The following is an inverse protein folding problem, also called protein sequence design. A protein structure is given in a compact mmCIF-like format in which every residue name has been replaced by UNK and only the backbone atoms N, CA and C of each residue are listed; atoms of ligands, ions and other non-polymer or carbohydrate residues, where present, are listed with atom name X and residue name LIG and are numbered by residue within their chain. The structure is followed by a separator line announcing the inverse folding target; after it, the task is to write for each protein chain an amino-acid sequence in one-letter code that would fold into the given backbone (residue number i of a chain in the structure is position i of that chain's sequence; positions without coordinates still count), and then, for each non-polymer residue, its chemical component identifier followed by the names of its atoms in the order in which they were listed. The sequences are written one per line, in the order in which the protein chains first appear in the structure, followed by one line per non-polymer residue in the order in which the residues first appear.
data_IF_290325140162
#
_entry.id   IF_290325140162
#
_cell.length_a   1.000
_cell.length_b   1.000
_cell.length_c   1.000
_cell.angle_alpha   90.00
_cell.angle_beta   90.00
_cell.angle_gamma   90.00
#
_symmetry.space_group_name_H-M   'P 1'
#
loop_
_entity.id
_entity.type
_entity.pdbx_description
1 polymer ?
#
# COMPACT_ATOMS: atom_id res chain seq x y z
N UNK A 1 24.44 -55.19 14.08
CA UNK A 1 23.22 -54.06 13.87
C UNK A 1 21.77 -53.86 14.34
N UNK A 2 21.50 -53.28 15.16
CA UNK A 2 20.01 -52.80 15.27
C UNK A 2 19.72 -51.63 14.94
N UNK A 3 18.87 -51.46 13.91
CA UNK A 3 17.89 -50.56 12.85
C UNK A 3 17.35 -49.98 14.25
N UNK A 4 16.97 -49.23 15.43
CA UNK A 4 16.41 -48.11 16.07
C UNK A 4 15.06 -47.56 15.07
N UNK A 5 14.04 -47.76 15.19
CA UNK A 5 12.98 -47.44 13.89
C UNK A 5 12.12 -46.42 14.60
N UNK A 6 12.17 -45.16 15.17
CA UNK A 6 10.96 -44.76 16.08
C UNK A 6 9.48 -44.77 15.47
N UNK A 7 8.77 -45.64 16.32
CA UNK A 7 7.60 -45.73 15.39
C UNK A 7 6.72 -44.49 16.28
N UNK A 8 6.49 -43.34 15.46
CA UNK A 8 5.52 -42.13 16.01
C UNK A 8 4.26 -42.88 17.00
N UNK A 9 3.58 -42.55 17.95
CA UNK A 9 2.30 -43.06 19.05
C UNK A 9 1.21 -42.06 17.56
N UNK A 10 0.19 -42.90 17.47
CA UNK A 10 -0.96 -42.47 16.47
C UNK A 10 -1.73 -41.39 17.46
N UNK A 11 -1.74 -40.09 16.81
CA UNK A 11 -2.04 -39.04 17.55
C UNK A 11 -3.72 -38.97 17.34
N UNK A 12 -4.18 -39.48 18.35
CA UNK A 12 -6.12 -39.43 18.59
C UNK A 12 -6.95 -37.73 18.37
N UNK A 13 -7.22 -37.88 17.48
CA UNK A 13 -8.28 -36.45 16.92
C UNK A 13 -8.77 -36.14 18.27
N UNK A 14 -8.85 -35.03 18.45
CA UNK A 14 -9.63 -34.49 19.60
C UNK A 14 -11.19 -34.06 19.47
N UNK A 15 -12.08 -35.14 20.31
CA UNK A 15 -13.27 -35.01 20.32
C UNK A 15 -13.95 -33.23 20.07
N UNK A 16 -14.44 -32.82 19.12
CA UNK A 16 -15.17 -31.85 18.91
C UNK A 16 -16.67 -31.06 19.83
N UNK A 17 -16.44 -30.78 21.03
CA UNK A 17 -17.47 -30.39 21.73
C UNK A 17 -18.75 -29.88 21.06
N UNK A 18 -19.94 -30.40 20.82
CA UNK A 18 -20.65 -29.62 20.02
C UNK A 18 -21.38 -28.48 21.04
N UNK A 19 -21.29 -27.08 20.16
CA UNK A 19 -21.21 -26.04 21.37
C UNK A 19 -23.11 -25.53 21.22
N UNK A 20 -23.38 -25.58 22.34
CA UNK A 20 -25.11 -25.06 22.26
C UNK A 20 -25.69 -24.11 21.59
N UNK A 21 -26.51 -24.16 20.72
CA UNK A 21 -27.02 -22.60 20.30
C UNK A 21 -27.33 -21.61 21.36
N UNK A 22 -26.54 -20.29 20.69
CA UNK A 22 -26.92 -19.13 21.70
C UNK A 22 -28.54 -18.76 20.98
N UNK A 23 -29.14 -17.74 22.24
CA UNK A 23 -30.85 -17.25 21.81
C UNK A 23 -30.44 -15.86 20.90
N UNK A 24 -30.95 -16.33 20.05
CA UNK A 24 -30.99 -15.17 19.06
C UNK A 24 -31.81 -13.91 19.63
N UNK A 25 -31.34 -13.01 19.29
CA UNK A 25 -31.99 -11.31 19.98
C UNK A 25 -33.40 -11.28 19.13
N UNK A 26 -34.27 -10.95 19.71
CA UNK A 26 -35.65 -10.54 19.28
C UNK A 26 -35.89 -9.24 18.84
N UNK A 27 -36.32 -9.06 17.96
CA UNK A 27 -36.10 -7.43 16.91
C UNK A 27 -37.69 -7.51 17.39
N UNK A 28 -37.54 -5.89 18.35
CA UNK A 28 -38.55 -5.13 18.87
C UNK A 28 -39.06 -4.38 17.81
N UNK A 29 -39.76 -4.17 16.81
CA UNK A 29 -40.32 -2.78 15.69
C UNK A 29 -40.87 -1.75 16.26
N UNK A 30 -40.43 -1.23 15.79
CA UNK A 30 -40.73 0.41 17.10
C UNK A 30 -41.07 0.60 15.57
N UNK A 31 -42.60 1.50 16.17
CA UNK A 31 -43.82 1.98 15.16
C UNK A 31 -43.02 3.46 14.58
N UNK A 32 -44.01 3.56 13.62
CA UNK A 32 -43.86 4.32 12.14
C UNK A 32 -43.47 6.00 13.10
N UNK A 33 -42.73 6.87 12.67
CA UNK A 33 -42.37 8.51 13.22
C UNK A 33 -43.60 8.98 12.89
N UNK A 34 -44.88 9.95 12.92
CA UNK A 34 -45.40 11.33 12.71
C UNK A 34 -45.17 12.10 11.03
N UNK A 35 -46.00 12.21 10.29
CA UNK A 35 -45.71 12.93 9.43
C UNK A 35 -45.87 14.66 9.84
N UNK A 36 -44.19 15.48 9.14
CA UNK A 36 -43.87 16.88 9.63
C UNK A 36 -44.52 17.32 8.78
N UNK A 37 -45.33 18.14 10.02
CA UNK A 37 -46.28 19.24 9.32
C UNK A 37 -45.28 20.51 8.94
N UNK A 38 -45.41 20.92 7.22
CA UNK A 38 -44.42 21.35 6.76
C UNK A 38 -45.22 23.08 6.51
N UNK A 39 -44.78 24.20 7.21
CA UNK A 39 -45.27 25.43 7.17
C UNK A 39 -44.66 26.04 5.72
N UNK A 40 -45.21 26.55 5.08
CA UNK A 40 -45.26 27.02 3.39
C UNK A 40 -44.46 28.57 3.73
N UNK A 41 -43.33 28.93 3.79
CA UNK A 41 -42.92 30.50 3.67
C UNK A 41 -42.82 30.71 2.25
N UNK A 42 -43.10 32.03 1.84
CA UNK A 42 -43.01 32.63 0.71
C UNK A 42 -41.85 32.53 -0.43
N UNK A 43 -41.91 31.73 -1.19
CA UNK A 43 -40.99 32.17 -2.16
C UNK A 43 -40.52 33.54 -2.79
N UNK A 44 -39.31 33.66 -2.39
CA UNK A 44 -38.96 34.85 -3.32
C UNK A 44 -38.06 34.70 -4.57
N UNK A 45 -39.05 34.87 -5.95
CA UNK A 45 -38.05 34.58 -6.93
C UNK A 45 -36.85 35.06 -7.45
N UNK A 46 -35.50 34.32 -7.53
CA UNK A 46 -34.42 34.67 -7.39
C UNK A 46 -34.40 34.69 -9.17
N UNK A 47 -33.73 35.60 -9.85
CA UNK A 47 -34.03 35.37 -11.54
C UNK A 47 -32.90 34.37 -11.47
N UNK A 48 -33.15 33.38 -12.72
CA UNK A 48 -32.75 32.64 -13.29
C UNK A 48 -30.99 32.29 -13.80
N UNK A 49 -30.14 31.76 -13.04
CA UNK A 49 -28.91 31.49 -13.13
C UNK A 49 -28.38 31.50 -14.60
N UNK A 50 -27.78 32.51 -15.45
CA UNK A 50 -27.36 32.53 -16.85
C UNK A 50 -26.76 31.52 -16.78
N UNK A 51 -27.25 30.56 -18.60
CA UNK A 51 -26.46 29.61 -18.92
C UNK A 51 -25.22 29.66 -18.72
N UNK A 52 -24.30 28.64 -18.17
CA UNK A 52 -22.97 28.38 -18.44
C UNK A 52 -22.82 28.09 -19.55
N UNK A 53 -21.28 29.11 -19.80
CA UNK A 53 -20.95 29.02 -21.25
C UNK A 53 -20.84 27.49 -21.81
N UNK A 54 -21.36 27.11 -22.97
CA UNK A 54 -21.34 26.46 -23.44
C UNK A 54 -19.77 26.19 -24.51
N UNK A 55 -18.89 26.05 -23.82
CA UNK A 55 -17.84 25.74 -24.86
C UNK A 55 -17.92 24.65 -25.53
N UNK A 56 -18.01 24.37 -26.91
CA UNK A 56 -17.85 23.94 -27.69
C UNK A 56 -16.52 23.88 -28.26
N UNK A 57 -15.58 23.57 -27.44
CA UNK A 57 -14.39 23.35 -27.54
C UNK A 57 -14.05 21.23 -27.91
N UNK A 58 -13.56 21.11 -29.09
CA UNK A 58 -13.20 20.10 -29.39
C UNK A 58 -12.26 19.67 -27.83
N UNK A 59 -12.47 18.21 -27.34
CA UNK A 59 -12.58 17.20 -26.59
C UNK A 59 -11.22 17.05 -27.13
N UNK A 60 -10.09 17.59 -26.89
CA UNK A 60 -8.72 16.94 -27.49
C UNK A 60 -8.88 15.76 -26.22
N UNK A 61 -9.10 14.62 -26.66
CA UNK A 61 -9.01 13.78 -25.44
C UNK A 61 -7.81 14.32 -25.05
N UNK A 62 -7.32 13.67 -23.42
CA UNK A 62 -6.17 14.06 -23.32
C UNK A 62 -5.35 13.64 -23.42
N UNK A 63 -4.36 14.45 -24.39
CA UNK A 63 -2.80 13.82 -25.11
C UNK A 63 -1.78 13.52 -24.12
N UNK A 64 -2.12 12.07 -23.56
CA UNK A 64 -1.48 11.35 -22.82
C UNK A 64 -0.42 11.04 -23.92
N UNK A 65 0.63 12.00 -23.76
CA UNK A 65 2.05 12.07 -23.28
C UNK A 65 2.42 10.54 -23.21
N UNK A 66 2.20 9.42 -24.33
CA UNK A 66 2.69 8.46 -24.45
C UNK A 66 4.07 8.05 -23.52
N UNK A 67 4.90 8.84 -22.73
CA UNK A 67 5.74 8.30 -21.98
C UNK A 67 5.27 6.63 -21.58
N UNK A 68 6.04 5.84 -22.13
CA UNK A 68 5.92 4.47 -21.45
C UNK A 68 6.22 4.53 -19.88
N UNK A 69 5.36 5.01 -19.41
CA UNK A 69 5.15 4.46 -18.04
C UNK A 69 4.56 3.90 -17.10
N UNK A 70 5.32 2.48 -17.19
CA UNK A 70 5.72 1.11 -16.79
C UNK A 70 4.38 1.12 -15.38
N UNK A 71 3.66 -0.17 -15.78
CA UNK A 71 2.45 -0.35 -14.42
C UNK A 71 3.29 -1.31 -13.81
N UNK A 72 2.43 -0.69 -12.27
CA UNK A 72 3.06 -1.69 -11.00
C UNK A 72 2.51 -2.91 -11.21
N UNK A 73 3.45 -4.14 -10.50
CA UNK A 73 3.44 -5.39 -10.94
C UNK A 73 3.95 -5.46 -9.99
N UNK A 74 3.05 -6.64 -8.72
CA UNK A 74 3.12 -7.58 -7.75
C UNK A 74 3.52 -8.59 -8.52
N UNK A 75 5.22 -9.14 -7.53
CA UNK A 75 5.56 -10.27 -8.17
C UNK A 75 5.20 -12.08 -6.77
N UNK A 76 4.64 -12.38 -7.06
CA UNK A 76 3.77 -13.55 -6.42
C UNK A 76 5.68 -13.71 -5.51
N UNK A 77 5.35 -14.44 -4.19
CA UNK A 77 5.71 -15.73 -3.55
C UNK A 77 6.75 -16.83 -4.14
N UNK A 78 8.37 -17.08 -3.80
CA UNK A 78 8.96 -15.54 -3.77
C UNK A 78 9.51 -14.81 -4.57
N UNK A 79 9.45 -13.15 -4.70
CA UNK A 79 9.84 -12.44 -6.11
C UNK A 79 11.12 -12.94 -6.59
N UNK A 80 11.92 -12.70 -7.68
CA UNK A 80 13.04 -13.16 -8.12
C UNK A 80 13.07 -11.82 -8.05
N UNK A 81 14.52 -11.59 -7.05
CA UNK A 81 15.13 -9.95 -6.49
C UNK A 81 16.15 -10.42 -7.94
N UNK A 82 17.35 -9.38 -8.08
CA UNK A 82 16.61 -7.31 -8.25
C UNK A 82 15.43 -7.22 -9.00
N UNK A 83 14.07 -6.41 -8.14
CA UNK A 83 13.14 -5.99 -8.49
C UNK A 83 13.57 -5.33 -10.26
N UNK A 84 12.57 -4.91 -10.38
CA UNK A 84 13.03 -3.64 -11.93
C UNK A 84 12.00 -2.55 -11.02
N UNK A 85 12.16 -1.58 -12.04
CA UNK A 85 11.05 -0.52 -11.61
C UNK A 85 9.72 -0.38 -11.93
N UNK A 86 8.78 -0.15 -10.77
CA UNK A 86 7.48 -0.73 -10.56
C UNK A 86 6.89 -2.16 -10.43
N UNK A 87 7.86 -2.65 -9.67
CA UNK A 87 7.89 -4.43 -9.06
C UNK A 87 7.94 -4.21 -7.48
N UNK A 88 7.24 -4.47 -7.33
CA UNK A 88 6.52 -4.70 -5.87
C UNK A 88 7.21 -5.77 -4.79
N UNK A 89 6.91 -5.70 -3.27
CA UNK A 89 7.31 -6.59 -2.59
C UNK A 89 8.89 -6.44 -2.51
N UNK A 90 9.88 -5.31 -2.38
CA UNK A 90 11.10 -4.76 -2.09
C UNK A 90 10.36 -4.36 -0.51
N UNK A 91 11.78 -4.90 0.36
CA UNK A 91 11.95 -4.99 1.89
C UNK A 91 12.79 -3.63 1.84
N UNK A 92 13.67 -3.35 0.91
CA UNK A 92 14.98 -2.63 1.18
C UNK A 92 15.63 -2.15 -0.03
N UNK A 93 16.28 -1.12 -0.31
CA UNK A 93 16.73 -0.84 -1.82
C UNK A 93 17.95 -1.99 -2.11
N UNK A 94 18.00 -2.39 -1.46
CA UNK A 94 19.47 -3.61 -2.25
C UNK A 94 18.42 -4.72 -3.24
N UNK A 95 17.28 -4.63 -2.73
CA UNK A 95 16.61 -5.90 -3.25
C UNK A 95 16.16 -5.59 -4.81
N UNK A 96 16.54 -4.26 -4.97
CA UNK A 96 15.89 -3.32 -6.00
C UNK A 96 17.20 -3.27 -7.22
N UNK A 97 16.54 -3.31 -8.41
CA UNK A 97 18.03 -3.56 -9.56
C UNK A 97 18.84 -2.22 -9.69
N UNK A 98 19.91 -2.14 -9.52
CA UNK A 98 20.65 -0.66 -9.69
C UNK A 98 20.69 0.26 -8.82
N UNK A 99 20.25 1.10 -9.20
CA UNK A 99 19.91 2.44 -8.15
C UNK A 99 18.93 3.09 -7.83
N UNK A 100 18.00 1.88 -7.69
CA UNK A 100 16.50 2.31 -7.27
C UNK A 100 16.24 2.18 -6.30
N UNK A 101 15.21 3.08 -5.58
CA UNK A 101 15.19 3.06 -4.48
C UNK A 101 13.47 1.98 -3.91
N UNK A 102 13.56 1.79 -2.70
CA UNK A 102 12.06 0.99 -2.25
C UNK A 102 11.46 1.98 -1.92
N UNK A 103 10.32 2.43 -2.15
CA UNK A 103 9.10 3.30 -1.79
C UNK A 103 7.72 2.30 -1.21
N UNK A 104 7.48 2.85 -0.04
CA UNK A 104 6.99 1.99 0.75
C UNK A 104 5.27 3.11 0.35
N UNK A 105 4.25 2.23 -0.51
CA UNK A 105 3.41 2.95 -1.34
C UNK A 105 2.24 2.94 0.23
N UNK A 106 1.32 3.85 0.24
CA UNK A 106 0.08 3.78 1.20
C UNK A 106 -1.09 3.88 0.27
N UNK A 107 -2.40 3.01 0.67
CA UNK A 107 -3.49 2.93 0.30
C UNK A 107 -3.80 3.15 -0.70
N UNK A 108 -4.32 3.09 -1.83
CA UNK A 108 -5.05 3.77 -3.06
C UNK A 108 -4.18 5.00 -3.39
N UNK A 109 -2.65 4.94 -2.72
CA UNK A 109 -1.68 5.42 -3.25
C UNK A 109 -1.30 5.98 -5.02
N UNK A 110 -0.71 6.62 -5.11
CA UNK A 110 -0.30 6.91 -6.89
C UNK A 110 1.23 5.99 -6.79
N UNK A 111 2.00 5.10 -7.32
CA UNK A 111 3.77 4.72 -7.47
C UNK A 111 4.44 6.03 -8.07
N UNK A 112 5.10 7.09 -7.89
CA UNK A 112 5.83 7.64 -8.74
C UNK A 112 6.65 7.26 -10.29
N UNK A 113 6.34 7.63 -10.93
CA UNK A 113 7.65 6.95 -12.17
C UNK A 113 6.44 6.24 -12.86
N UNK A 114 5.39 4.98 -12.11
CA UNK A 114 4.63 4.30 -12.66
C UNK A 114 3.17 4.35 -12.61
N UNK A 115 2.77 3.80 -13.26
CA UNK A 115 1.11 3.72 -13.74
C UNK A 115 0.41 3.11 -12.65
N UNK A 116 -0.93 3.01 -12.53
CA UNK A 116 -1.49 2.26 -11.76
C UNK A 116 -1.41 2.66 -9.63
N UNK A 117 -1.49 1.31 -8.90
CA UNK A 117 -1.52 1.68 -7.77
C UNK A 117 -2.65 2.19 -6.92
N UNK A 118 -3.37 2.79 -7.34
CA UNK A 118 -4.07 4.07 -7.03
C UNK A 118 -6.04 3.29 -6.67
N UNK A 119 -5.65 1.96 -7.03
CA UNK A 119 -6.93 1.07 -7.04
C UNK A 119 -6.81 -0.09 -6.43
N UNK A 120 -5.48 -0.19 -6.01
CA UNK A 120 -5.55 -1.01 -4.55
C UNK A 120 -5.50 -0.22 -3.28
N UNK A 121 -6.33 -0.59 -2.45
CA UNK A 121 -6.30 -0.69 -0.51
C UNK A 121 -5.14 -1.13 0.12
N UNK A 122 -4.20 -2.00 -0.86
CA UNK A 122 -3.13 -2.83 0.66
C UNK A 122 -1.96 -2.04 0.86
N UNK A 123 -1.36 -1.88 1.35
CA UNK A 123 0.11 -1.39 1.70
C UNK A 123 0.73 -2.06 0.87
N UNK A 124 1.54 -1.63 -0.04
CA UNK A 124 2.91 -2.29 -0.80
C UNK A 124 4.05 -1.35 -1.51
N UNK A 125 4.95 -2.10 -1.47
CA UNK A 125 6.39 -1.61 -1.29
C UNK A 125 7.22 -1.93 -2.63
N UNK A 126 7.37 -0.68 -3.69
CA UNK A 126 7.47 -0.59 -5.39
C UNK A 126 8.79 -0.27 -5.27
N UNK A 127 9.33 -0.44 -6.32
CA UNK A 127 10.70 0.02 -6.75
C UNK A 127 10.97 1.01 -7.63
N UNK A 128 10.92 2.17 -7.41
CA UNK A 128 10.76 3.50 -8.01
C UNK A 128 12.24 4.43 -8.44
N UNK A 129 12.56 4.96 -9.67
CA UNK A 129 13.21 6.04 -9.74
C UNK A 129 13.05 7.15 -8.59
N UNK A 130 14.10 7.29 -7.87
CA UNK A 130 14.04 8.43 -6.99
C UNK A 130 13.81 10.00 -7.90
N UNK A 131 14.80 9.90 -9.19
CA UNK A 131 14.80 11.02 -9.87
C UNK A 131 13.30 11.50 -10.62
N UNK A 132 12.28 10.36 -10.56
CA UNK A 132 10.50 10.01 -11.11
C UNK A 132 10.30 10.87 -10.22
N UNK A 133 10.08 10.57 -8.92
CA UNK A 133 9.71 10.88 -7.89
C UNK A 133 9.56 12.54 -7.31
N UNK A 134 9.96 13.61 -8.08
CA UNK A 134 10.08 15.20 -8.12
C UNK A 134 9.86 15.53 -9.52
N UNK A 135 9.12 16.53 -9.43
CA UNK A 135 8.90 18.00 -9.93
C UNK A 135 9.69 18.78 -8.96
N UNK A 136 10.73 19.12 -8.89
CA UNK A 136 11.38 20.55 -8.23
C UNK A 136 12.16 20.28 -6.77
N UNK A 137 13.63 20.12 -6.87
CA UNK A 137 14.82 20.50 -5.59
C UNK A 137 15.33 19.25 -5.12
N UNK A 138 16.26 18.77 -5.60
CA UNK A 138 17.60 18.11 -5.24
C UNK A 138 17.64 19.08 -3.12
N UNK A 139 17.32 17.15 -2.84
CA UNK A 139 18.08 17.27 -1.17
C UNK A 139 18.62 15.80 -1.52
N UNK A 140 19.99 15.82 -1.62
CA UNK A 140 20.40 14.70 -1.61
C UNK A 140 20.16 13.54 -0.56
N UNK A 141 20.32 12.62 -1.18
CA UNK A 141 20.47 11.31 -0.78
C UNK A 141 21.01 10.79 0.66
N UNK A 142 20.52 10.90 2.29
CA UNK A 142 20.84 10.69 3.73
C UNK A 142 21.30 9.39 3.33
N UNK A 143 22.74 8.95 2.53
CA UNK A 143 23.58 8.38 3.26
C UNK A 143 24.46 8.35 4.34
N UNK A 144 24.00 8.12 5.93
CA UNK A 144 24.38 7.94 6.75
C UNK A 144 25.47 6.30 6.90
N UNK A 145 26.88 6.49 6.45
CA UNK A 145 27.14 5.16 6.70
C UNK A 145 26.76 4.63 7.88
N UNK A 146 26.10 3.35 8.35
CA UNK A 146 26.21 3.08 9.43
C UNK A 146 27.74 2.91 10.28
N UNK A 147 28.81 3.19 10.63
CA UNK A 147 30.03 3.39 11.15
C UNK A 147 29.59 2.16 12.04
N UNK A 148 30.01 0.77 11.85
CA UNK A 148 30.45 -0.30 12.38
C UNK A 148 32.00 -0.16 13.02
N UNK A 149 30.85 0.46 14.42
CA UNK A 149 32.23 0.37 15.65
C UNK A 149 32.61 -1.38 16.00
N UNK A 150 33.84 -1.46 15.66
CA UNK A 150 34.50 -2.20 15.59
C UNK A 150 36.06 -1.52 16.30
N UNK A 151 35.75 -2.30 18.09
CA UNK A 151 36.39 -1.67 19.07
C UNK A 151 38.55 -2.20 18.23
N UNK A 152 38.95 -2.24 17.83
CA UNK A 152 40.30 -2.28 17.24
C UNK A 152 41.73 -2.52 18.58
N UNK A 153 41.13 -2.78 19.48
CA UNK A 153 41.94 -3.07 20.61
C UNK A 153 43.65 -3.67 20.30
N UNK A 154 44.56 -2.54 20.50
CA UNK A 154 46.16 -2.78 20.21
C UNK A 154 46.47 -2.94 21.37
N UNK A 155 47.50 -3.41 21.95
CA UNK A 155 48.03 -3.91 22.81
C UNK A 155 49.34 -2.61 23.30
N UNK A 156 49.28 -2.79 24.17
CA UNK A 156 50.41 -1.61 24.36
C UNK A 156 51.75 -2.01 24.64
N UNK A 157 52.81 -1.52 24.31
CA UNK A 157 54.33 -1.86 24.24
C UNK A 157 54.76 -1.66 25.79
N UNK A 158 55.07 -2.76 26.35
CA UNK A 158 56.17 -2.74 27.46
C UNK A 158 57.28 -2.27 27.60
N UNK A 159 57.56 -1.00 28.18
CA UNK A 159 58.87 -0.20 28.47
C UNK A 159 59.28 -0.57 29.73
N UNK A 160 60.88 -1.17 29.49
CA UNK A 160 61.52 -1.16 31.26
C UNK A 160 61.19 -0.72 32.57
#
# INVERSE_FOLDING_TARGET
SLTDYCIRPALVPPTIALATPTPQPTVTIIQSPTPLNTTTAPITTTPLPTPLPTTTAPTAKPVQTQQAQKEVIFVDNPPKKPLNECEGDCDNDDECAGDLVCHQRDPFGSVPGCTGGEGSGNYRDYCINDSTASPTTSASPTHAPTISSVPTISPAPSVQ
#
